data_IF_247513687371
#
_entry.id   IF_247513687371
#
_cell.length_a   1.000
_cell.length_b   1.000
_cell.length_c   1.000
_cell.angle_alpha   90.00
_cell.angle_beta   90.00
_cell.angle_gamma   90.00
#
_symmetry.space_group_name_H-M   'P 1'
#
loop_
_entity.id
_entity.type
_entity.pdbx_description
1 polymer ?
#
# COMPACT_ATOMS: atom_id res chain seq x y z
N UNK A 1 -57.37 34.67 -41.44
CA UNK A 1 -57.67 34.69 -42.83
C UNK A 1 -56.28 34.26 -43.41
N UNK A 2 -56.58 33.80 -44.26
CA UNK A 2 -55.34 32.84 -45.94
C UNK A 2 -54.35 33.98 -46.01
N UNK A 3 -53.43 33.99 -45.88
CA UNK A 3 -52.79 32.87 -47.00
C UNK A 3 -51.09 32.33 -47.77
N UNK A 4 -50.65 30.85 -48.24
CA UNK A 4 -49.58 30.70 -48.13
C UNK A 4 -48.98 30.85 -49.35
N UNK A 5 -47.74 31.07 -49.68
CA UNK A 5 -46.95 30.28 -50.87
C UNK A 5 -45.67 30.27 -50.77
N UNK A 6 -45.58 28.56 -51.00
CA UNK A 6 -43.99 28.29 -52.39
C UNK A 6 -42.69 28.72 -51.79
N UNK A 7 -42.03 27.62 -51.31
CA UNK A 7 -41.27 26.50 -52.01
C UNK A 7 -40.01 26.62 -51.78
N UNK A 8 -38.94 25.73 -51.40
CA UNK A 8 -37.51 25.23 -52.71
C UNK A 8 -37.05 24.66 -51.46
N UNK A 9 -36.51 23.07 -52.01
CA UNK A 9 -35.91 22.19 -50.95
C UNK A 9 -34.71 22.16 -50.94
N UNK A 10 -34.22 21.80 -49.68
CA UNK A 10 -33.00 21.41 -49.15
C UNK A 10 -32.77 20.65 -48.10
N UNK A 11 -32.63 19.33 -48.12
CA UNK A 11 -32.79 18.02 -47.44
C UNK A 11 -31.10 18.41 -46.76
N UNK A 12 -30.97 18.73 -45.78
CA UNK A 12 -29.72 18.93 -44.88
C UNK A 12 -29.89 17.80 -44.12
N UNK A 13 -28.70 17.03 -44.54
CA UNK A 13 -28.46 15.76 -43.68
C UNK A 13 -27.37 16.36 -42.32
N UNK A 14 -28.27 15.20 -41.10
CA UNK A 14 -27.23 15.64 -40.11
C UNK A 14 -25.58 14.91 -40.27
N UNK A 15 -24.67 15.82 -39.23
CA UNK A 15 -22.93 15.52 -39.83
C UNK A 15 -23.03 13.95 -39.37
N UNK A 16 -22.73 13.06 -39.95
CA UNK A 16 -22.32 11.65 -39.55
C UNK A 16 -20.82 12.02 -38.65
N UNK A 17 -20.44 11.00 -37.37
CA UNK A 17 -19.71 10.95 -36.82
C UNK A 17 -19.07 10.71 -37.36
N UNK A 18 -17.67 10.21 -37.67
CA UNK A 18 -16.44 9.25 -38.16
C UNK A 18 -16.02 8.45 -37.19
N UNK A 19 -15.97 7.05 -37.47
CA UNK A 19 -15.55 5.85 -36.67
C UNK A 19 -14.22 6.24 -36.24
N UNK A 20 -14.36 6.01 -34.97
CA UNK A 20 -13.17 5.88 -34.15
C UNK A 20 -11.99 4.92 -34.87
N UNK A 21 -10.58 6.05 -34.76
CA UNK A 21 -9.31 5.37 -35.48
C UNK A 21 -8.62 4.33 -34.56
N UNK A 22 -8.68 3.07 -35.22
CA UNK A 22 -7.60 2.04 -34.31
C UNK A 22 -6.02 3.13 -34.58
N UNK A 23 -5.19 2.78 -33.83
CA UNK A 23 -3.97 3.25 -34.46
C UNK A 23 -3.17 2.30 -35.37
N UNK A 24 -3.07 2.74 -36.47
CA UNK A 24 -2.46 2.37 -37.53
C UNK A 24 -1.12 2.05 -37.29
N UNK A 25 -0.91 0.54 -37.77
CA UNK A 25 0.01 0.04 -38.33
C UNK A 25 0.71 0.96 -39.85
N UNK A 26 2.12 1.58 -39.33
CA UNK A 26 2.54 2.18 -40.82
C UNK A 26 3.77 0.92 -41.32
N UNK A 27 3.57 0.19 -42.26
CA UNK A 27 3.95 -0.29 -43.31
C UNK A 27 5.97 0.00 -43.38
N UNK A 28 6.40 -1.54 -43.56
CA UNK A 28 7.23 -2.08 -44.62
C UNK A 28 8.48 -0.54 -45.13
N UNK A 29 9.56 -0.82 -44.91
CA UNK A 29 10.87 -1.12 -45.49
C UNK A 29 10.99 -2.23 -45.76
N UNK A 30 11.27 -2.84 -47.16
CA UNK A 30 11.35 -3.16 -48.19
C UNK A 30 13.20 -3.25 -48.17
N UNK A 31 14.25 -4.19 -47.64
CA UNK A 31 15.27 -4.07 -48.74
C UNK A 31 15.75 -5.44 -48.21
N UNK A 32 15.67 -5.89 -49.70
CA UNK A 32 16.97 -7.58 -49.78
C UNK A 32 17.94 -7.40 -49.64
N UNK A 33 18.74 -8.90 -47.93
CA UNK A 33 19.75 -9.11 -48.07
C UNK A 33 19.76 -10.40 -47.96
N UNK A 34 19.79 -11.24 -48.64
CA UNK A 34 20.52 -12.03 -48.66
C UNK A 34 20.21 -13.41 -47.59
N UNK A 35 19.41 -14.14 -48.56
CA UNK A 35 19.71 -15.42 -48.36
C UNK A 35 21.03 -16.47 -48.42
N UNK A 36 22.08 -16.44 -47.56
CA UNK A 36 22.65 -17.51 -47.44
C UNK A 36 23.26 -17.61 -45.87
N UNK A 37 23.15 -18.59 -45.90
CA UNK A 37 23.71 -19.47 -44.56
C UNK A 37 22.47 -19.85 -43.40
N UNK A 38 21.67 -20.74 -43.85
CA UNK A 38 20.63 -21.40 -42.96
C UNK A 38 21.55 -22.94 -42.99
N UNK A 39 22.33 -23.19 -42.46
CA UNK A 39 23.25 -24.74 -42.07
C UNK A 39 24.14 -24.02 -40.96
N UNK A 40 23.28 -23.96 -40.05
CA UNK A 40 23.66 -23.89 -38.70
C UNK A 40 23.44 -24.57 -37.68
N UNK A 41 24.01 -25.80 -37.27
CA UNK A 41 23.27 -27.03 -36.66
C UNK A 41 22.38 -26.81 -35.72
N UNK A 42 21.32 -27.82 -35.45
CA UNK A 42 20.30 -28.30 -34.38
C UNK A 42 20.86 -27.95 -32.75
N UNK A 43 22.00 -26.65 -32.60
CA UNK A 43 21.86 -26.28 -31.18
C UNK A 43 20.64 -26.25 -30.61
N UNK A 44 19.87 -26.58 -29.39
CA UNK A 44 18.86 -26.47 -29.17
C UNK A 44 19.04 -24.78 -28.24
N UNK A 45 18.48 -23.95 -27.95
CA UNK A 45 18.63 -22.40 -26.95
C UNK A 45 19.13 -23.20 -25.83
N UNK A 46 20.40 -22.61 -25.29
CA UNK A 46 20.86 -22.59 -24.19
C UNK A 46 19.72 -22.01 -22.77
N UNK A 47 19.99 -23.18 -22.22
CA UNK A 47 19.15 -22.93 -21.19
C UNK A 47 20.13 -21.66 -20.16
N UNK A 48 19.11 -20.64 -19.56
CA UNK A 48 19.50 -19.39 -18.76
C UNK A 48 20.27 -20.06 -17.59
N UNK A 49 21.03 -19.76 -16.87
CA UNK A 49 21.84 -19.75 -15.71
C UNK A 49 22.50 -18.33 -15.06
N UNK A 50 22.51 -18.31 -13.40
CA UNK A 50 23.07 -17.48 -12.93
C UNK A 50 21.92 -15.89 -13.06
N UNK A 51 20.68 -16.89 -12.59
CA UNK A 51 19.87 -15.77 -12.57
C UNK A 51 20.11 -15.08 -11.11
N UNK A 52 20.36 -13.65 -11.62
CA UNK A 52 20.63 -12.44 -10.48
C UNK A 52 19.47 -11.79 -10.64
N UNK A 53 19.05 -11.59 -9.72
CA UNK A 53 18.05 -10.34 -8.84
C UNK A 53 18.67 -9.37 -8.33
N UNK A 54 18.35 -7.83 -8.84
CA UNK A 54 19.15 -7.04 -7.87
C UNK A 54 17.85 -5.51 -7.79
N UNK A 55 18.56 -4.47 -7.46
CA UNK A 55 17.33 -3.25 -7.34
C UNK A 55 16.32 -3.85 -7.01
N UNK A 56 15.52 -4.19 -5.62
CA UNK A 56 14.70 -5.31 -5.45
C UNK A 56 13.81 -4.01 -4.92
N UNK A 57 12.31 -3.49 -5.54
CA UNK A 57 11.52 -2.57 -4.83
C UNK A 57 10.59 -3.22 -4.36
N UNK A 58 9.32 -2.34 -4.03
CA UNK A 58 8.24 -2.84 -3.61
C UNK A 58 7.30 -3.45 -4.70
N UNK A 59 7.24 -3.05 -6.09
CA UNK A 59 6.62 -2.84 -7.04
C UNK A 59 7.66 -2.97 -8.40
N UNK A 60 9.13 -3.72 -8.29
CA UNK A 60 9.73 -3.63 -9.71
C UNK A 60 11.06 -4.77 -8.83
N UNK A 61 11.96 -4.76 -10.31
CA UNK A 61 13.16 -5.36 -9.78
C UNK A 61 13.91 -5.68 -11.10
N UNK A 62 15.25 -5.37 -10.90
CA UNK A 62 15.92 -6.09 -12.16
C UNK A 62 16.29 -7.37 -12.18
N UNK A 63 16.43 -8.47 -13.11
CA UNK A 63 16.58 -9.75 -13.74
C UNK A 63 17.84 -9.58 -14.78
N UNK A 64 19.01 -10.57 -14.59
CA UNK A 64 20.19 -10.69 -15.53
C UNK A 64 20.12 -12.32 -15.28
N UNK A 65 21.20 -12.37 -16.24
CA UNK A 65 21.66 -14.09 -16.31
C UNK A 65 22.28 -14.63 -17.50
N UNK A 66 23.42 -15.98 -17.62
CA UNK A 66 24.04 -15.84 -18.58
C UNK A 66 23.37 -16.43 -19.61
N UNK A 67 23.72 -16.34 -20.61
CA UNK A 67 23.41 -17.04 -21.76
C UNK A 67 24.08 -17.30 -22.86
N UNK A 68 24.33 -18.31 -23.97
CA UNK A 68 25.53 -18.44 -25.18
C UNK A 68 25.16 -17.34 -25.85
N UNK A 69 26.37 -16.16 -25.99
CA UNK A 69 26.16 -15.42 -26.94
C UNK A 69 25.77 -15.98 -28.51
N UNK A 70 25.93 -16.92 -28.78
CA UNK A 70 25.44 -17.68 -30.09
C UNK A 70 24.09 -17.86 -30.18
N UNK A 71 22.95 -18.19 -29.44
CA UNK A 71 21.90 -18.41 -29.21
C UNK A 71 21.14 -16.71 -30.24
N UNK A 72 20.35 -16.82 -30.71
CA UNK A 72 19.84 -15.84 -31.25
C UNK A 72 18.14 -15.87 -30.26
N UNK A 73 18.32 -15.38 -29.77
CA UNK A 73 17.17 -15.11 -28.70
C UNK A 73 16.11 -13.50 -29.00
N UNK A 74 15.78 -13.95 -29.20
CA UNK A 74 13.85 -12.86 -29.86
C UNK A 74 12.94 -12.90 -28.03
N UNK A 75 12.96 -13.61 -27.22
CA UNK A 75 11.92 -13.44 -26.43
C UNK A 75 12.48 -14.12 -25.03
N UNK A 76 11.77 -13.20 -23.95
CA UNK A 76 12.25 -14.08 -22.45
C UNK A 76 10.38 -14.30 -21.71
N UNK A 77 10.66 -15.62 -21.39
CA UNK A 77 9.10 -16.12 -20.84
C UNK A 77 9.73 -15.89 -19.25
N UNK A 78 9.01 -15.38 -18.42
CA UNK A 78 9.37 -15.14 -17.36
C UNK A 78 8.48 -15.97 -16.38
N UNK A 79 8.43 -16.85 -15.42
CA UNK A 79 7.54 -17.99 -14.52
C UNK A 79 8.06 -16.90 -13.19
N UNK A 80 7.17 -16.19 -13.04
CA UNK A 80 6.91 -15.17 -11.68
C UNK A 80 5.60 -15.68 -10.84
N UNK A 81 6.21 -16.75 -9.90
CA UNK A 81 5.31 -17.45 -8.36
C UNK A 81 5.02 -16.80 -7.39
N UNK A 82 3.79 -16.15 -7.13
CA UNK A 82 3.42 -15.75 -5.61
C UNK A 82 4.02 -17.27 -4.20
N UNK A 83 5.04 -16.83 -3.16
CA UNK A 83 4.87 -18.04 -2.46
C UNK A 83 4.33 -17.87 -1.38
N UNK A 84 3.30 -18.84 -1.21
CA UNK A 84 2.62 -19.05 -0.06
C UNK A 84 2.89 -18.65 1.29
N UNK A 85 2.43 -18.08 2.02
CA UNK A 85 3.25 -17.89 3.45
C UNK A 85 2.41 -18.61 4.27
N UNK A 86 3.19 -19.76 5.34
CA UNK A 86 2.97 -20.70 5.65
C UNK A 86 1.89 -20.75 6.70
N UNK A 87 1.80 -19.38 7.70
CA UNK A 87 0.90 -18.95 8.11
C UNK A 87 -0.96 -19.27 7.07
N UNK A 88 -0.84 -18.81 6.26
CA UNK A 88 -1.94 -18.55 5.13
C UNK A 88 -2.34 -19.78 4.66
N UNK A 89 -1.32 -21.47 3.85
CA UNK A 89 -2.02 -22.45 4.16
C UNK A 89 -2.85 -22.74 4.62
N UNK A 90 -4.09 -22.62 5.45
CA UNK A 90 -4.91 -23.69 6.55
C UNK A 90 -5.87 -22.87 6.06
N UNK A 91 -5.88 -21.21 5.25
CA UNK A 91 -7.19 -20.42 4.93
C UNK A 91 -7.15 -20.74 3.29
N UNK A 92 -6.15 -21.23 2.58
CA UNK A 92 -6.30 -20.78 1.20
C UNK A 92 -7.39 -21.52 0.45
N UNK A 93 -8.57 -21.49 0.91
CA UNK A 93 -9.76 -21.68 -0.13
C UNK A 93 -10.33 -20.25 -0.23
N UNK A 94 -10.40 -20.28 -1.60
CA UNK A 94 -11.05 -19.74 -2.78
C UNK A 94 -10.47 -18.49 -3.89
N UNK A 95 -9.24 -18.15 -3.89
CA UNK A 95 -8.12 -17.84 -5.05
C UNK A 95 -7.23 -18.67 -5.19
N UNK A 96 -6.94 -19.39 -6.02
CA UNK A 96 -5.53 -20.19 -6.61
C UNK A 96 -4.73 -19.00 -7.37
N UNK A 97 -3.53 -18.51 -6.77
CA UNK A 97 -3.01 -17.48 -7.25
C UNK A 97 -2.41 -17.95 -8.34
N UNK A 98 -2.71 -16.88 -9.29
CA UNK A 98 -2.30 -17.54 -10.77
C UNK A 98 -1.03 -17.68 -11.66
N UNK A 99 -0.29 -18.28 -11.75
CA UNK A 99 1.19 -18.43 -12.54
C UNK A 99 1.36 -17.07 -13.20
N UNK A 100 2.24 -16.01 -13.38
CA UNK A 100 2.15 -14.89 -14.04
C UNK A 100 3.26 -15.22 -14.63
N UNK A 101 3.14 -15.61 -15.97
CA UNK A 101 3.76 -15.88 -16.24
C UNK A 101 3.90 -14.80 -17.85
N UNK A 102 5.11 -14.01 -17.71
CA UNK A 102 5.18 -12.75 -18.55
C UNK A 102 5.84 -12.89 -19.34
N UNK A 103 5.93 -12.21 -21.14
CA UNK A 103 6.46 -12.71 -21.79
C UNK A 103 6.78 -11.16 -22.03
N UNK A 104 8.81 -10.81 -22.23
CA UNK A 104 9.15 -9.52 -23.23
C UNK A 104 9.82 -9.90 -24.17
N UNK A 105 9.77 -9.00 -25.04
CA UNK A 105 10.39 -8.83 -26.09
C UNK A 105 12.11 -8.92 -25.93
N UNK A 106 13.13 -9.69 -26.25
CA UNK A 106 14.28 -9.75 -25.89
C UNK A 106 14.90 -8.61 -25.73
N UNK A 107 15.61 -7.77 -24.63
CA UNK A 107 16.41 -6.70 -24.18
C UNK A 107 17.67 -7.15 -23.61
N UNK A 108 18.31 -6.20 -23.84
CA UNK A 108 19.74 -6.36 -23.09
C UNK A 108 19.44 -6.40 -21.85
N UNK A 109 20.74 -7.21 -21.08
CA UNK A 109 20.28 -7.16 -19.52
C UNK A 109 21.37 -6.66 -19.00
N UNK A 110 21.18 -6.38 -18.01
CA UNK A 110 19.98 -6.48 -16.47
C UNK A 110 18.58 -5.95 -17.30
N UNK A 111 17.42 -6.07 -17.32
CA UNK A 111 16.36 -5.41 -17.31
C UNK A 111 15.23 -5.15 -16.25
N UNK A 112 14.68 -4.27 -16.12
CA UNK A 112 13.67 -4.42 -15.13
C UNK A 112 12.00 -4.63 -15.03
N UNK A 113 11.79 -5.66 -14.52
CA UNK A 113 10.26 -6.24 -14.24
C UNK A 113 9.32 -5.33 -13.57
N UNK A 114 9.14 -4.46 -14.02
CA UNK A 114 8.06 -3.60 -13.18
C UNK A 114 6.35 -3.58 -12.97
N UNK A 115 5.86 -3.84 -12.33
CA UNK A 115 4.11 -3.68 -12.31
C UNK A 115 3.38 -4.38 -11.12
N UNK A 116 2.93 -3.14 -10.66
CA UNK A 116 1.77 -3.59 -9.15
C UNK A 116 1.16 -4.25 -9.21
N UNK A 117 0.23 -4.54 -10.74
CA UNK A 117 -0.84 -5.50 -10.76
C UNK A 117 -0.40 -7.02 -10.45
N UNK A 118 0.78 -7.07 -10.53
CA UNK A 118 1.44 -9.09 -10.14
C UNK A 118 2.74 -8.87 -9.01
N UNK A 119 3.05 -7.54 -8.67
CA UNK A 119 4.44 -7.14 -7.39
C UNK A 119 3.42 -6.86 -6.55
N UNK A 120 3.53 -7.38 -5.51
CA UNK A 120 2.98 -6.38 -4.04
C UNK A 120 3.92 -6.09 -3.10
N UNK A 121 4.34 -5.18 -2.50
CA UNK A 121 5.04 -5.01 -1.18
C UNK A 121 5.59 -6.05 -0.20
N UNK A 122 6.55 -6.00 0.42
CA UNK A 122 6.87 -7.27 1.05
C UNK A 122 6.51 -8.53 1.16
N UNK A 123 6.55 -9.20 -0.34
CA UNK A 123 5.98 -10.60 -0.56
C UNK A 123 6.89 -11.25 -0.83
N UNK A 124 6.82 -12.55 -0.82
CA UNK A 124 7.75 -13.00 -1.12
C UNK A 124 7.32 -13.82 -2.28
N UNK A 125 8.40 -13.98 -3.69
CA UNK A 125 7.68 -14.77 -4.72
C UNK A 125 9.52 -15.78 -5.08
N UNK A 126 9.05 -16.53 -6.36
CA UNK A 126 10.05 -17.35 -7.12
C UNK A 126 9.70 -16.85 -8.31
N UNK A 127 10.73 -16.82 -8.94
CA UNK A 127 11.30 -16.64 -10.49
C UNK A 127 11.94 -17.36 -11.31
N UNK A 128 11.57 -18.10 -12.41
CA UNK A 128 12.70 -18.56 -13.37
C UNK A 128 12.14 -18.12 -14.91
N UNK A 129 13.38 -18.21 -15.51
CA UNK A 129 13.23 -17.91 -16.80
C UNK A 129 13.76 -18.95 -18.02
N UNK A 130 13.00 -18.91 -19.15
CA UNK A 130 13.20 -19.12 -20.00
C UNK A 130 13.47 -18.22 -21.14
N UNK A 131 14.60 -18.80 -22.46
CA UNK A 131 14.74 -17.90 -23.54
C UNK A 131 14.39 -18.32 -24.52
N UNK A 132 13.91 -17.94 -25.57
CA UNK A 132 12.85 -17.96 -26.92
C UNK A 132 13.13 -17.16 -28.00
N UNK A 133 13.34 -18.47 -29.24
CA UNK A 133 12.88 -17.64 -30.50
C UNK A 133 12.01 -18.21 -31.55
N UNK A 134 11.09 -16.65 -31.95
CA UNK A 134 10.10 -16.34 -32.53
C UNK A 134 10.48 -16.67 -33.98
N UNK A 135 9.54 -17.93 -34.08
CA UNK A 135 9.93 -18.70 -35.78
C UNK A 135 8.94 -17.64 -36.61
N UNK A 136 9.17 -18.05 -38.11
CA UNK A 136 8.73 -17.20 -38.91
C UNK A 136 6.88 -17.40 -39.21
N UNK A 137 6.45 -19.14 -38.41
CA UNK A 137 5.24 -19.56 -38.40
C UNK A 137 4.38 -18.88 -37.27
N UNK A 138 5.45 -17.91 -36.45
CA UNK A 138 4.78 -17.53 -35.39
C UNK A 138 4.74 -18.20 -34.06
N UNK A 139 5.30 -19.43 -34.37
CA UNK A 139 6.02 -20.68 -32.78
C UNK A 139 6.98 -19.98 -31.94
N UNK A 140 7.07 -20.21 -31.46
CA UNK A 140 8.08 -20.42 -30.36
C UNK A 140 9.08 -22.03 -29.93
N UNK A 141 10.34 -21.58 -30.39
CA UNK A 141 11.49 -22.44 -30.31
C UNK A 141 11.67 -21.84 -28.63
N UNK A 142 11.72 -22.91 -27.66
CA UNK A 142 12.59 -22.08 -25.89
C UNK A 142 13.01 -23.00 -25.53
N UNK A 143 14.34 -22.37 -24.68
CA UNK A 143 15.01 -23.48 -23.92
C UNK A 143 13.90 -24.25 -22.79
N UNK A 144 14.99 -25.12 -22.21
CA UNK A 144 14.75 -25.16 -20.53
C UNK A 144 14.41 -24.49 -19.55
N UNK A 145 13.68 -24.42 -18.29
CA UNK A 145 13.40 -23.00 -18.04
C UNK A 145 15.27 -23.10 -16.68
N UNK A 146 15.51 -21.50 -16.28
CA UNK A 146 16.44 -22.05 -15.58
C UNK A 146 16.40 -22.31 -14.02
N UNK A 147 17.28 -22.11 -12.86
CA UNK A 147 17.46 -22.16 -11.88
C UNK A 147 15.48 -21.30 -11.41
N UNK A 148 14.91 -21.61 -9.94
CA UNK A 148 14.22 -21.33 -9.61
C UNK A 148 15.15 -20.43 -8.79
N UNK A 149 14.73 -18.86 -8.10
CA UNK A 149 15.07 -18.01 -7.37
C UNK A 149 14.41 -17.42 -7.28
N UNK A 150 14.25 -17.41 -5.36
CA UNK A 150 13.47 -16.58 -4.54
C UNK A 150 13.90 -15.15 -4.06
N UNK A 151 12.65 -14.57 -3.68
CA UNK A 151 13.33 -13.15 -3.13
C UNK A 151 11.86 -11.98 -2.64
N UNK A 152 12.36 -11.46 -1.78
CA UNK A 152 11.20 -10.54 -1.21
C UNK A 152 11.41 -8.92 -2.06
N UNK A 153 9.94 -8.75 -2.27
CA UNK A 153 9.78 -7.32 -2.85
C UNK A 153 10.14 -6.32 -1.15
N UNK A 154 10.50 -5.11 -1.61
CA UNK A 154 10.17 -4.01 -0.60
C UNK A 154 9.44 -3.85 0.05
N UNK A 155 9.39 -3.19 1.56
CA UNK A 155 8.45 -1.98 2.00
C UNK A 155 8.50 -0.88 0.92
N UNK A 156 6.99 -0.40 0.87
CA UNK A 156 7.00 1.48 0.50
C UNK A 156 8.05 2.38 0.58
N UNK A 157 8.67 2.45 -0.59
CA UNK A 157 9.76 3.54 -0.63
C UNK A 157 8.71 4.97 -0.33
N UNK A 158 9.83 6.07 0.00
CA UNK A 158 8.94 7.55 0.12
C UNK A 158 8.17 7.81 -1.04
N UNK A 159 8.13 7.30 -2.13
CA UNK A 159 7.24 7.82 -2.86
C UNK A 159 6.34 7.20 -3.01
N UNK A 160 6.10 6.31 -2.89
CA UNK A 160 4.98 5.41 -2.48
C UNK A 160 4.13 5.81 -1.36
N UNK A 161 4.75 6.59 -0.19
CA UNK A 161 4.25 7.00 0.99
C UNK A 161 3.67 8.41 0.86
N UNK A 162 4.63 9.16 -0.27
CA UNK A 162 3.70 10.64 -0.52
C UNK A 162 3.23 10.33 -1.58
N UNK A 163 3.23 9.22 -2.34
CA UNK A 163 1.59 9.47 -3.17
C UNK A 163 0.40 8.86 -2.47
N UNK A 164 0.85 7.71 -1.23
CA UNK A 164 -0.55 7.65 -0.23
C UNK A 164 -0.91 8.93 0.58
N UNK A 165 0.04 9.41 1.20
CA UNK A 165 -0.15 11.07 1.74
C UNK A 165 -0.86 12.10 0.55
N UNK A 166 -1.05 12.19 -0.46
CA UNK A 166 -1.34 13.29 -1.36
C UNK A 166 -2.82 12.31 -1.75
N UNK A 167 -3.12 11.11 -1.71
CA UNK A 167 -4.22 10.53 -1.87
C UNK A 167 -5.19 10.63 -0.30
N UNK A 168 -4.26 10.62 0.67
CA UNK A 168 -5.33 10.55 1.83
C UNK A 168 -5.58 11.86 1.86
N UNK A 169 -4.96 13.15 1.44
CA UNK A 169 -5.29 14.73 1.61
C UNK A 169 -6.16 14.82 0.59
N UNK A 170 -6.60 14.32 -0.61
CA UNK A 170 -7.83 14.61 -1.88
C UNK A 170 -8.67 13.91 -0.63
N UNK A 171 -9.14 12.72 -0.13
CA UNK A 171 -10.31 12.36 0.97
C UNK A 171 -10.74 13.51 1.70
N UNK A 172 -9.70 14.56 2.22
CA UNK A 172 -10.23 15.61 3.86
C UNK A 172 -10.79 17.13 2.81
N UNK A 173 -11.81 17.17 4.02
CA UNK A 173 -12.40 18.04 3.89
C UNK A 173 -12.52 19.65 5.00
N UNK A 174 -10.85 19.23 5.52
CA UNK A 174 -10.18 20.73 6.19
C UNK A 174 -11.45 20.52 7.67
N UNK A 175 -12.38 19.33 7.91
CA UNK A 175 -12.96 19.21 8.89
C UNK A 175 -12.11 19.20 9.58
N UNK A 176 -11.81 19.16 10.99
CA UNK A 176 -11.03 19.26 12.13
C UNK A 176 -12.47 19.17 13.72
N UNK A 177 -12.30 18.25 14.69
CA UNK A 177 -12.96 17.84 15.71
C UNK A 177 -11.83 18.41 16.44
N UNK A 178 -12.10 19.38 17.88
CA UNK A 178 -11.13 19.52 19.24
C UNK A 178 -10.63 17.83 19.89
N UNK A 179 -9.46 17.61 20.02
CA UNK A 179 -9.04 16.03 20.50
C UNK A 179 -8.40 16.80 21.92
N UNK A 180 -8.79 15.46 22.83
CA UNK A 180 -8.29 16.30 24.66
C UNK A 180 -7.81 15.31 25.11
N UNK A 181 -7.86 13.79 23.89
CA UNK A 181 -6.88 12.26 24.74
C UNK A 181 -7.03 11.59 23.36
N UNK A 182 -6.00 10.79 23.52
CA UNK A 182 -5.96 9.09 22.67
C UNK A 182 -6.37 8.23 23.65
N UNK A 183 -6.81 7.18 22.80
CA UNK A 183 -7.16 6.28 23.62
C UNK A 183 -6.65 4.92 22.82
N UNK A 184 -6.97 4.02 24.09
CA UNK A 184 -6.50 2.39 23.59
C UNK A 184 -7.87 1.37 24.50
N UNK A 185 -8.32 1.26 23.46
CA UNK A 185 -9.35 -0.11 23.68
C UNK A 185 -8.46 -1.50 24.02
N UNK A 186 -9.30 -2.12 24.63
CA UNK A 186 -8.36 -3.53 25.24
C UNK A 186 -9.49 -4.28 25.75
N UNK A 187 -8.80 -5.71 25.84
CA UNK A 187 -9.69 -6.57 26.67
C UNK A 187 -8.84 -6.64 28.29
N UNK A 188 -9.64 -6.51 29.49
CA UNK A 188 -9.14 -6.60 31.06
C UNK A 188 -7.75 -7.00 30.93
N UNK A 189 -8.04 -8.18 30.44
CA UNK A 189 -6.72 -9.16 30.63
C UNK A 189 -5.43 -8.83 30.27
N UNK A 190 -5.51 -7.86 29.01
CA UNK A 190 -4.35 -6.87 28.67
C UNK A 190 -3.77 -5.93 29.79
N UNK A 191 -4.78 -5.47 30.29
CA UNK A 191 -4.25 -4.30 31.12
C UNK A 191 -4.15 -4.70 32.56
N UNK A 192 -4.62 -6.14 33.06
CA UNK A 192 -4.17 -6.51 34.39
C UNK A 192 -3.12 -7.45 34.09
N UNK A 193 -2.38 -8.18 33.09
CA UNK A 193 -1.29 -8.36 32.37
C UNK A 193 -0.01 -7.02 32.55
N UNK A 194 0.05 -5.96 32.12
CA UNK A 194 0.64 -4.68 32.34
C UNK A 194 0.88 -4.23 33.74
N UNK A 195 -0.36 -4.53 34.37
CA UNK A 195 -0.09 -4.22 36.10
C UNK A 195 0.65 -4.84 36.80
N UNK A 196 0.55 -6.69 36.47
CA UNK A 196 1.45 -7.86 37.19
C UNK A 196 2.87 -7.73 36.58
N UNK A 197 3.41 -7.70 35.33
CA UNK A 197 4.25 -7.98 34.61
C UNK A 197 5.17 -7.28 34.25
N UNK A 198 4.89 -5.56 34.38
CA UNK A 198 5.55 -4.88 33.53
C UNK A 198 4.92 -2.81 34.56
N UNK A 199 4.30 -3.54 35.84
CA UNK A 199 4.49 -2.32 36.88
C UNK A 199 3.56 -1.61 36.38
N UNK A 200 2.24 -1.85 35.54
CA UNK A 200 1.57 -0.67 34.78
C UNK A 200 1.52 -0.09 33.73
N UNK A 201 3.12 -0.32 33.43
CA UNK A 201 3.60 0.54 31.97
C UNK A 201 3.48 -0.49 30.99
N UNK A 202 2.49 0.28 29.85
CA UNK A 202 2.14 0.12 28.91
C UNK A 202 3.10 -0.04 27.60
N UNK A 203 3.78 -1.26 27.60
CA UNK A 203 5.16 -1.40 26.62
C UNK A 203 4.95 -1.20 24.97
N UNK A 204 6.12 -0.85 24.51
CA UNK A 204 6.02 -0.96 22.74
C UNK A 204 6.29 -2.31 22.61
N UNK A 205 5.31 -2.68 21.77
CA UNK A 205 5.18 -4.10 20.71
C UNK A 205 5.48 -4.13 19.30
N UNK A 206 6.21 -4.76 18.71
CA UNK A 206 6.31 -5.29 16.93
C UNK A 206 4.77 -5.10 16.50
N UNK A 207 4.56 -3.67 15.26
CA UNK A 207 3.49 -3.34 14.43
C UNK A 207 3.18 -5.07 14.13
N UNK A 208 1.95 -5.19 13.96
CA UNK A 208 1.25 -6.30 13.30
C UNK A 208 0.95 -5.82 12.07
N UNK A 209 0.86 -6.65 10.91
CA UNK A 209 0.49 -6.57 9.58
C UNK A 209 -0.63 -6.17 9.03
N UNK A 210 -1.44 -5.10 10.59
CA UNK A 210 -2.72 -5.06 10.29
C UNK A 210 -2.15 -3.83 9.43
N UNK A 211 -3.28 -3.17 8.59
CA UNK A 211 -3.51 -2.28 7.48
C UNK A 211 -2.25 -2.76 6.06
N UNK A 212 -2.23 -1.70 4.94
CA UNK A 212 -1.48 -1.60 4.19
C UNK A 212 0.22 -2.86 4.30
N UNK A 213 0.04 -4.35 3.60
CA UNK A 213 1.13 -4.94 3.90
C UNK A 213 2.34 -4.16 3.27
N UNK A 214 2.40 -3.15 2.52
CA UNK A 214 3.73 -2.49 2.44
C UNK A 214 3.85 -1.56 3.37
N UNK A 215 3.72 -1.16 4.13
CA UNK A 215 3.97 0.27 5.52
C UNK A 215 5.20 -0.62 6.26
N UNK A 216 6.30 0.48 5.81
CA UNK A 216 7.29 0.10 6.79
C UNK A 216 7.69 -0.14 8.14
N UNK A 217 6.50 0.40 8.55
CA UNK A 217 6.63 0.53 10.37
C UNK A 217 5.96 -1.23 10.86
N UNK A 218 5.51 -1.77 9.91
CA UNK A 218 4.75 -3.18 10.13
C UNK A 218 6.31 -4.36 9.60
N UNK A 219 6.06 -5.08 11.34
CA UNK A 219 7.27 -6.32 11.60
C UNK A 219 8.72 -5.43 12.38
N UNK A 220 8.58 -4.13 12.20
CA UNK A 220 9.79 -3.12 12.35
C UNK A 220 9.66 -2.11 13.31
N UNK A 221 8.93 -1.55 13.43
CA UNK A 221 8.66 -0.61 14.45
C UNK A 221 8.10 -1.25 15.66
N UNK A 222 8.56 -0.81 16.98
CA UNK A 222 7.80 -0.93 18.13
C UNK A 222 6.87 0.10 18.64
N UNK A 223 6.09 -0.27 19.17
CA UNK A 223 5.05 1.12 19.63
C UNK A 223 3.47 0.51 20.08
N UNK A 224 2.60 1.32 20.52
CA UNK A 224 1.21 1.37 21.14
C UNK A 224 0.57 1.61 20.82
N UNK A 225 -0.67 1.25 19.53
CA UNK A 225 -1.55 1.79 19.21
C UNK A 225 -2.84 2.38 20.07
N UNK A 226 -2.93 3.41 19.40
CA UNK A 226 -3.59 4.68 20.24
C UNK A 226 -5.32 4.79 19.30
N UNK A 227 -5.89 5.10 19.15
CA UNK A 227 -7.42 6.21 18.43
C UNK A 227 -7.43 7.40 18.96
N UNK A 228 -7.32 8.15 17.45
CA UNK A 228 -7.82 9.48 17.87
C UNK A 228 -9.53 10.15 17.20
N UNK A 229 -10.10 9.06 17.22
CA UNK A 229 -11.28 9.63 16.75
C UNK A 229 -11.96 9.63 17.59
N UNK A 230 -12.55 11.30 16.77
CA UNK A 230 -13.85 11.85 17.72
C UNK A 230 -14.85 11.74 16.57
N UNK A 231 -16.03 11.60 16.81
CA UNK A 231 -17.43 11.75 16.54
C UNK A 231 -17.99 12.83 17.90
N UNK A 232 -18.76 13.58 16.03
CA UNK A 232 -19.49 14.70 16.78
C UNK A 232 -21.03 14.39 16.50
N UNK A 233 -21.17 14.93 18.18
CA UNK A 233 -22.86 14.57 18.46
C UNK A 233 -23.58 15.66 18.74
N UNK A 234 -25.23 16.10 17.98
CA UNK A 234 -25.86 17.03 18.09
C UNK A 234 -25.79 17.74 19.40
N UNK A 235 -26.21 16.77 20.56
CA UNK A 235 -26.26 17.25 21.73
C UNK A 235 -24.88 17.65 22.47
N UNK A 236 -24.03 16.95 22.31
CA UNK A 236 -22.87 16.94 23.63
C UNK A 236 -21.65 17.51 22.93
N UNK A 237 -21.81 17.89 21.43
CA UNK A 237 -20.49 18.28 20.96
C UNK A 237 -19.57 16.78 20.43
N UNK A 238 -18.51 16.85 19.78
CA UNK A 238 -17.16 16.42 20.02
C UNK A 238 -16.73 15.60 21.28
N UNK A 239 -17.41 14.30 20.73
CA UNK A 239 -16.78 13.16 21.86
C UNK A 239 -16.20 11.91 21.40
N UNK A 240 -15.19 11.28 22.25
CA UNK A 240 -14.94 9.99 21.88
C UNK A 240 -16.11 8.71 21.48
N UNK A 241 -15.53 8.27 20.57
CA UNK A 241 -16.86 7.24 20.18
C UNK A 241 -17.21 5.81 21.72
N UNK A 242 -18.40 5.97 21.84
CA UNK A 242 -19.05 5.31 23.26
C UNK A 242 -19.22 3.38 22.73
N UNK A 243 -18.48 3.02 21.58
CA UNK A 243 -18.41 1.48 21.10
C UNK A 243 -17.29 1.37 21.23
N UNK A 244 -17.42 -0.28 20.73
CA UNK A 244 -15.77 -0.61 20.96
C UNK A 244 -15.72 -2.02 20.10
N UNK A 245 -14.23 -2.18 18.87
CA UNK A 245 -14.07 -3.42 18.17
C UNK A 245 -13.61 -3.90 18.92
N UNK A 246 -12.29 -3.62 19.65
CA UNK A 246 -11.37 -4.43 20.44
C UNK A 246 -11.34 -4.86 22.35
N UNK A 247 -12.43 -4.41 22.80
CA UNK A 247 -12.57 -4.69 23.73
C UNK A 247 -13.40 -4.10 25.08
N UNK A 248 -13.34 -3.90 26.57
CA UNK A 248 -14.83 -3.39 26.91
C UNK A 248 -14.26 -2.03 27.73
N UNK A 249 -12.29 -2.11 27.75
CA UNK A 249 -11.41 -1.49 28.83
C UNK A 249 -10.80 -0.65 28.17
N UNK A 250 -11.01 0.89 28.38
CA UNK A 250 -10.64 1.72 27.54
C UNK A 250 -9.57 2.75 28.41
N UNK A 251 -7.96 2.71 27.89
CA UNK A 251 -7.07 3.61 28.76
C UNK A 251 -6.98 4.76 27.77
N UNK A 252 -7.43 6.34 29.05
CA UNK A 252 -7.49 7.44 28.06
C UNK A 252 -6.43 8.44 28.63
N UNK A 253 -5.26 8.31 27.49
CA UNK A 253 -4.08 9.39 27.97
C UNK A 253 -4.11 10.89 27.08
N UNK A 254 -4.38 11.78 27.68
CA UNK A 254 -4.08 12.96 27.22
C UNK A 254 -3.39 13.89 25.96
N UNK A 255 -3.72 14.03 25.40
CA UNK A 255 -2.71 14.41 23.83
C UNK A 255 -1.88 15.13 24.19
N UNK A 256 -1.68 16.08 25.22
CA UNK A 256 -0.71 17.07 25.34
C UNK A 256 0.48 16.44 26.09
N UNK A 257 0.41 14.73 26.69
CA UNK A 257 1.13 14.05 27.16
C UNK A 257 2.06 13.22 26.21
N UNK A 258 1.38 12.93 24.85
CA UNK A 258 1.68 12.27 24.05
C UNK A 258 2.39 12.87 23.27
N UNK A 259 1.27 14.44 22.63
CA UNK A 259 1.64 15.07 21.61
C UNK A 259 2.49 16.26 22.01
N UNK A 260 3.40 16.44 22.87
CA UNK A 260 4.03 17.69 23.17
C UNK A 260 4.86 18.42 22.40
N UNK A 261 5.74 19.49 22.23
CA UNK A 261 6.84 19.78 21.61
C UNK A 261 7.73 19.07 21.57
N UNK A 262 8.08 18.24 22.41
CA UNK A 262 9.16 17.25 22.05
C UNK A 262 9.14 16.10 20.74
N UNK A 263 7.72 15.95 20.45
CA UNK A 263 6.87 14.95 19.64
C UNK A 263 7.19 15.36 18.36
N UNK A 264 7.53 14.03 17.68
CA UNK A 264 7.76 14.23 16.11
C UNK A 264 6.32 13.30 15.47
N UNK A 265 5.75 13.65 14.52
CA UNK A 265 4.17 13.13 13.97
C UNK A 265 5.11 12.54 12.36
N UNK A 266 4.69 11.60 12.56
CA UNK A 266 4.69 11.00 10.84
C UNK A 266 3.35 10.27 10.28
N UNK A 267 3.72 10.51 8.95
CA UNK A 267 2.53 9.35 7.84
C UNK A 267 2.82 8.37 8.10
N UNK A 268 1.91 7.17 7.72
CA UNK A 268 3.25 5.65 8.15
C UNK A 268 2.12 4.98 6.71
N UNK A 269 0.97 5.15 6.44
CA UNK A 269 -0.29 4.49 5.82
C UNK A 269 -1.73 4.99 5.44
N UNK A 270 -2.13 4.70 4.37
CA UNK A 270 -3.76 4.44 4.49
C UNK A 270 -4.33 3.66 3.55
N UNK A 271 -5.24 3.34 4.37
CA UNK A 271 -5.76 2.00 3.99
C UNK A 271 -7.26 1.83 4.35
N UNK A 272 -8.05 0.79 3.82
CA UNK A 272 -9.08 0.72 4.44
C UNK A 272 -9.46 -0.64 4.34
N UNK A 273 -10.53 -1.10 4.83
CA UNK A 273 -11.12 -2.48 4.62
C UNK A 273 -12.13 -2.95 3.67
N UNK A 274 -13.00 -3.90 3.75
CA UNK A 274 -14.21 -4.13 3.14
C UNK A 274 -15.34 -3.30 3.83
N UNK A 275 -14.93 -1.77 3.77
CA UNK A 275 -15.93 -0.93 4.80
C UNK A 275 -15.99 0.32 3.60
N UNK A 276 -16.81 1.04 4.60
CA UNK A 276 -16.54 2.56 3.64
C UNK A 276 -15.83 3.26 4.30
N UNK A 277 -15.60 3.58 5.55
CA UNK A 277 -14.35 4.36 6.13
C UNK A 277 -12.97 3.65 5.91
N UNK A 278 -12.03 4.92 5.69
CA UNK A 278 -10.59 4.64 5.46
C UNK A 278 -10.17 5.03 6.77
N UNK A 279 -9.01 4.69 7.11
CA UNK A 279 -8.00 4.84 7.63
C UNK A 279 -6.47 5.50 7.38
N UNK A 280 -6.25 6.16 8.67
CA UNK A 280 -4.73 6.98 8.38
C UNK A 280 -3.94 6.78 9.75
N UNK A 281 -2.99 5.80 9.40
CA UNK A 281 -1.82 5.13 10.47
C UNK A 281 -0.65 6.35 10.85
N UNK A 282 -0.85 7.16 11.42
CA UNK A 282 0.42 7.94 11.93
C UNK A 282 0.96 7.30 13.09
N UNK A 283 2.40 7.54 13.01
CA UNK A 283 3.31 7.15 13.75
C UNK A 283 3.83 8.64 14.95
N UNK A 284 3.46 8.62 16.16
CA UNK A 284 4.29 9.77 17.10
C UNK A 284 5.07 9.21 18.08
N UNK A 285 6.46 9.78 18.00
CA UNK A 285 7.48 9.86 18.68
C UNK A 285 8.01 10.70 19.53
N UNK A 286 8.83 10.46 20.61
CA UNK A 286 10.05 11.21 20.63
C UNK A 286 11.39 11.72 20.26
N UNK A 287 11.33 12.98 20.03
CA UNK A 287 12.90 13.32 19.24
C UNK A 287 13.64 12.80 19.62
N UNK A 288 14.59 12.39 18.79
CA UNK A 288 15.86 11.50 19.13
C UNK A 288 16.05 10.28 19.35
N UNK A 289 14.69 9.52 19.49
CA UNK A 289 14.44 8.52 19.85
C UNK A 289 14.44 7.33 18.85
N UNK A 290 14.57 6.20 19.36
CA UNK A 290 15.06 5.38 18.32
C UNK A 290 13.91 4.67 17.34
N UNK A 291 12.51 5.20 17.69
CA UNK A 291 11.51 5.48 17.05
C UNK A 291 11.62 6.80 16.42
N UNK A 292 11.89 7.60 16.68
CA UNK A 292 12.60 8.90 15.65
C UNK A 292 13.16 8.79 14.31
N UNK A 293 14.37 7.77 14.86
CA UNK A 293 15.51 7.65 14.06
C UNK A 293 14.61 6.81 12.73
N UNK A 294 13.87 5.52 12.92
CA UNK A 294 13.72 4.93 12.28
C UNK A 294 12.61 6.02 11.54
N UNK A 295 11.79 6.43 11.78
CA UNK A 295 10.54 6.91 11.23
C UNK A 295 11.47 8.39 10.20
N UNK A 296 12.10 8.82 10.93
CA UNK A 296 13.13 10.16 9.76
C UNK A 296 13.60 9.48 8.66
N UNK A 297 14.03 8.14 8.61
CA UNK A 297 15.10 7.69 7.32
C UNK A 297 13.94 7.04 6.12
N UNK A 298 12.63 6.99 6.75
CA UNK A 298 11.45 6.16 5.99
C UNK A 298 10.30 6.94 5.83
N UNK A 299 9.46 7.52 6.96
CA UNK A 299 8.13 7.71 6.83
C UNK A 299 8.41 9.47 6.40
N UNK A 300 6.97 10.21 5.64
CA UNK A 300 7.10 11.71 5.57
C UNK A 300 6.67 12.28 6.89
N UNK A 301 7.51 13.26 7.45
CA UNK A 301 7.46 14.07 8.26
C UNK A 301 6.03 14.81 7.80
N UNK A 302 5.04 15.01 9.37
CA UNK A 302 4.08 15.85 8.99
C UNK A 302 4.66 17.29 10.10
N UNK A 303 3.81 18.61 9.49
CA UNK A 303 3.76 20.03 10.56
C UNK A 303 2.76 19.42 11.20
N UNK A 304 3.39 19.52 12.80
CA UNK A 304 2.45 18.90 14.22
C UNK A 304 1.20 20.42 14.12
N UNK A 305 1.83 21.61 13.53
CA UNK A 305 0.95 22.64 13.35
C UNK A 305 -0.36 22.93 12.57
N UNK A 306 0.40 21.67 10.93
CA UNK A 306 -0.51 22.39 10.22
C UNK A 306 0.01 21.08 9.47
N UNK A 307 -1.27 20.32 9.35
CA UNK A 307 -0.92 18.88 8.19
C UNK A 307 -2.85 18.97 8.50
N UNK A 308 -3.11 18.08 7.91
CA UNK A 308 -4.51 17.80 7.61
C UNK A 308 -5.16 16.31 8.60
N UNK A 309 -4.43 15.78 9.01
CA UNK A 309 -4.67 14.31 9.73
C UNK A 309 -5.38 14.94 11.48
N UNK A 310 -4.26 15.50 11.82
CA UNK A 310 -3.57 15.43 13.76
C UNK A 310 -2.99 16.70 13.75
N UNK A 311 -3.49 17.83 14.42
CA UNK A 311 -2.77 18.70 14.99
C UNK A 311 -2.59 19.32 16.00
N UNK A 312 -1.53 19.88 16.38
CA UNK A 312 -1.48 20.81 17.78
C UNK A 312 -1.07 22.58 17.31
N UNK A 313 -1.75 23.04 18.03
CA UNK A 313 -1.48 24.67 17.87
C UNK A 313 -1.00 25.01 19.22
N UNK A 314 -0.59 25.81 19.45
CA UNK A 314 -0.24 27.03 21.04
C UNK A 314 -1.42 28.19 21.21
N UNK A 315 -2.33 28.61 21.92
CA UNK A 315 -2.93 29.33 21.53
C UNK A 315 -2.22 30.46 22.54
N UNK A 316 -3.18 31.35 22.41
CA UNK A 316 -2.72 33.13 22.72
C UNK A 316 -2.29 32.84 24.49
N UNK A 317 -3.21 31.98 24.92
CA UNK A 317 -2.89 32.09 26.69
C UNK A 317 -1.98 31.16 26.94
N UNK A 318 -1.61 30.25 26.04
CA UNK A 318 0.03 29.87 26.24
C UNK A 318 -0.41 27.96 26.32
N UNK A 319 -2.05 27.67 26.53
CA UNK A 319 -2.39 26.65 26.22
C UNK A 319 -2.29 25.64 25.03
N UNK A 320 -2.54 24.57 25.05
CA UNK A 320 -2.10 23.97 23.78
C UNK A 320 -3.51 23.36 23.29
N UNK A 321 -4.23 23.54 21.79
CA UNK A 321 -4.99 22.88 21.26
C UNK A 321 -4.70 21.71 20.35
N UNK A 322 -5.42 20.55 20.25
CA UNK A 322 -5.22 19.50 19.24
C UNK A 322 -6.81 19.39 18.83
N UNK A 323 -6.68 18.98 17.22
CA UNK A 323 -7.75 18.33 16.48
C UNK A 323 -7.29 17.34 15.52
N UNK A 324 -8.36 16.91 15.35
CA UNK A 324 -8.61 15.42 14.54
C UNK A 324 -9.14 15.50 13.38
N UNK A 325 -9.11 15.01 12.08
CA UNK A 325 -10.07 15.31 10.84
C UNK A 325 -11.38 14.10 11.16
N UNK A 326 -12.08 14.82 11.07
CA UNK A 326 -13.73 13.46 10.48
C UNK A 326 -13.37 12.75 9.46
N UNK A 327 -12.84 13.03 8.23
CA UNK A 327 -13.24 12.10 7.05
C UNK A 327 -12.94 10.82 6.98
N UNK A 328 -11.27 10.30 8.03
CA UNK A 328 -10.76 9.40 8.35
C UNK A 328 -10.35 9.17 9.29
N UNK A 329 -10.92 7.57 9.82
CA UNK A 329 -10.66 6.92 11.55
C UNK A 329 -8.79 7.37 11.14
N UNK A 330 -8.40 8.15 12.32
CA UNK A 330 -6.89 8.58 12.99
C UNK A 330 -6.46 7.09 14.04
N UNK A 331 -5.70 6.20 13.82
CA UNK A 331 -5.19 5.41 14.09
C UNK A 331 -3.26 6.00 14.50
N UNK A 332 -2.85 5.60 15.63
CA UNK A 332 -1.80 6.46 16.23
C UNK A 332 -1.15 5.24 16.62
N UNK A 333 0.42 5.33 16.56
CA UNK A 333 1.54 4.16 17.01
C UNK A 333 2.62 4.69 17.62
N UNK A 334 2.37 4.81 19.33
CA UNK A 334 3.03 5.67 19.78
C UNK A 334 4.43 4.42 20.13
N UNK A 335 5.75 5.43 20.00
CA UNK A 335 6.88 4.25 20.07
C UNK A 335 6.99 4.71 21.72
N UNK A 336 6.83 5.58 22.51
CA UNK A 336 7.47 5.04 23.61
C UNK A 336 7.07 4.35 24.63
N UNK A 337 7.02 3.80 25.44
CA UNK A 337 6.30 3.23 26.75
C UNK A 337 5.67 4.37 27.55
N UNK A 338 4.14 3.54 28.21
CA UNK A 338 3.54 4.83 28.89
C UNK A 338 2.89 4.15 30.09
N UNK A 339 3.18 4.91 30.93
CA UNK A 339 2.04 4.45 32.35
C UNK A 339 0.73 4.92 32.47
N UNK A 340 0.04 3.53 32.87
CA UNK A 340 -1.11 3.16 33.47
C UNK A 340 -1.86 4.43 34.38
N UNK A 341 -0.96 5.05 34.85
CA UNK A 341 -1.01 6.06 36.26
C UNK A 341 -0.87 7.25 35.40
N UNK A 342 -0.68 7.50 33.82
CA UNK A 342 -0.64 8.94 33.21
C UNK A 342 -1.48 9.10 32.32
N UNK A 343 -3.04 8.64 32.61
CA UNK A 343 -3.98 8.36 31.87
C UNK A 343 -5.48 7.90 32.77
N UNK A 344 -6.59 7.71 32.64
CA UNK A 344 -7.55 7.41 33.03
C UNK A 344 -7.98 5.90 32.17
N UNK A 345 -8.54 5.03 33.63
CA UNK A 345 -9.36 3.62 32.78
C UNK A 345 -10.70 3.90 32.91
N UNK A 346 -11.21 3.50 32.07
CA UNK A 346 -13.11 3.91 31.65
C UNK A 346 -13.46 2.22 31.25
N UNK A 347 -14.81 2.06 31.75
CA UNK A 347 -15.15 0.39 31.09
C UNK A 347 -16.27 1.24 30.13
N UNK A 348 -15.98 0.75 29.02
CA UNK A 348 -16.67 1.03 27.76
C UNK A 348 -18.47 0.85 27.91
N UNK A 349 -19.32 1.61 28.54
CA UNK A 349 -21.06 1.59 28.02
C UNK A 349 -21.41 0.82 26.86
N UNK A 350 -21.01 1.21 25.57
CA UNK A 350 -21.49 1.34 24.53
C UNK A 350 -21.38 -0.54 23.70
N UNK A 351 -21.63 -0.71 23.04
CA UNK A 351 -21.17 -2.23 22.36
C UNK A 351 -20.03 -2.70 21.98
N UNK A 352 -19.52 -3.91 22.46
CA UNK A 352 -18.15 -4.34 22.30
C UNK A 352 -18.31 -4.83 20.84
N UNK A 353 -17.92 -4.52 19.87
CA UNK A 353 -18.27 -5.07 18.23
C UNK A 353 -17.42 -6.11 17.64
N UNK A 354 -17.10 -7.51 18.34
CA UNK A 354 -15.78 -7.94 18.03
C UNK A 354 -15.68 -8.24 16.47
N UNK A 355 -16.75 -8.11 15.48
CA UNK A 355 -16.46 -7.87 14.10
C UNK A 355 -15.80 -7.28 13.51
N UNK A 356 -15.74 -5.92 13.86
CA UNK A 356 -14.61 -4.71 13.42
C UNK A 356 -13.20 -4.49 13.71
N UNK A 357 -12.74 -5.70 14.86
CA UNK A 357 -11.68 -5.61 14.80
C UNK A 357 -10.55 -5.32 14.08
N UNK A 358 -9.57 -4.34 13.77
CA UNK A 358 -8.12 -4.15 12.92
C UNK A 358 -7.31 -4.85 12.80
N UNK A 359 -7.47 -5.84 13.77
CA UNK A 359 -5.98 -6.88 14.46
C UNK A 359 -5.67 -7.33 12.96
N UNK A 360 -5.04 -7.47 12.27
CA UNK A 360 -4.55 -8.04 11.14
C UNK A 360 -5.42 -8.13 9.97
N UNK A 361 -6.15 -6.78 9.77
CA UNK A 361 -6.98 -6.80 9.32
C UNK A 361 -6.66 -6.61 7.88
N UNK A 362 -6.74 -7.41 6.64
CA UNK A 362 -6.81 -6.64 5.61
C UNK A 362 -6.77 -6.11 4.72
N UNK A 363 -5.94 -4.85 3.69
CA UNK A 363 -6.19 -4.10 3.09
C UNK A 363 -7.52 -4.11 2.01
N UNK A 364 -8.70 -3.66 1.80
CA UNK A 364 -9.41 -3.86 0.51
C UNK A 364 -8.26 -3.49 -0.65
N UNK A 365 -8.08 -4.60 -1.80
CA UNK A 365 -7.71 -4.71 -2.70
C UNK A 365 -8.07 -3.49 -4.13
N UNK A 366 -9.27 -3.77 -3.88
CA UNK A 366 -10.40 -3.22 -4.86
C UNK A 366 -10.44 -1.37 -4.57
N UNK A 367 -10.36 -0.49 -3.31
CA UNK A 367 -10.31 0.24 -3.30
C UNK A 367 -9.50 1.51 -4.13
N UNK A 368 -10.19 2.42 -5.18
CA UNK A 368 -9.47 3.57 -5.77
C UNK A 368 -8.47 4.59 -4.42
N UNK A 369 -9.62 5.04 -3.54
CA UNK A 369 -8.83 5.72 -2.82
C UNK A 369 -7.21 5.84 -2.29
N UNK A 370 -7.63 4.65 -2.11
CA UNK A 370 -6.44 3.89 -0.56
C UNK A 370 -5.33 2.95 -1.37
N UNK A 371 -5.21 2.77 -2.48
CA UNK A 371 -4.69 2.01 -3.36
C UNK A 371 -3.81 2.38 -4.91
N UNK A 372 -2.75 2.46 -4.61
CA UNK A 372 -1.60 3.58 -5.15
C UNK A 372 -1.64 3.67 -6.85
N UNK A 373 -2.31 2.33 -7.06
CA UNK A 373 -2.57 1.85 -8.71
C UNK A 373 -3.86 1.91 -9.33
N UNK A 374 -4.24 2.65 -8.85
CA UNK A 374 -6.02 2.59 -8.93
C UNK A 374 -6.74 4.33 -9.20
#
# INVERSE_FOLDING_TARGET
MSTGAGASGGRKIPPQVPPKSRPVSVADATEELSAVQLQGDAQGLSTPRDVKLSHITCDSFKIQWSMDPKDHVTHFFIDLNKKANVNNAKKAFKHKDVPTKLVAKAIPLPFTVKGHWFLQPRTNYTVSVQTACKLPDGEYKVSDWSETVEFCTADYSSVQLNQLLDKARNIMSDRKLPLTHFYRNQHQEYFDFMRMNHGGVLQPSIKDDGGSHGSPINGNLKGISFSANVEFNERDGPRIPIDSPYGRERFLCQAAAMFNENANLYFADLYCMYTAYHFVNLVLTTKGSEGDQFCSGKLPLLDPSNNEFLTRKKRDDGSMEFAVCQDLIVELFYTEPLNLKEGQMLSIQGHVVPSLSTENAKKDASCKMCNINK
#
